data_IF_978429712699
#
_entry.id   IF_978429712699
#
_cell.length_a   1.000
_cell.length_b   1.000
_cell.length_c   1.000
_cell.angle_alpha   90.00
_cell.angle_beta   90.00
_cell.angle_gamma   90.00
#
_symmetry.space_group_name_H-M   'P 1'
#
loop_
_entity.id
_entity.type
_entity.pdbx_description
1 polymer ?
#
# COMPACT_ATOMS: atom_id res chain seq x y z
N UNK A 1 -12.89 -10.83 20.84
CA UNK A 1 -12.86 -10.56 19.46
C UNK A 1 -13.27 -9.08 19.49
N UNK A 2 -11.45 -8.38 19.44
CA UNK A 2 -11.10 -7.11 19.11
C UNK A 2 -11.22 -6.60 17.89
N UNK A 3 -11.92 -6.60 17.24
CA UNK A 3 -11.56 -5.81 15.48
C UNK A 3 -12.41 -4.60 15.42
N UNK A 4 -11.84 -3.61 16.55
CA UNK A 4 -12.73 -2.18 16.90
C UNK A 4 -11.64 -1.64 15.18
N UNK A 5 -12.07 -1.12 14.46
CA UNK A 5 -11.67 -0.78 13.08
C UNK A 5 -11.37 0.61 13.53
N UNK A 6 -11.54 1.23 15.02
CA UNK A 6 -11.10 2.48 15.19
C UNK A 6 -10.38 2.40 16.51
N UNK A 7 -9.23 2.83 16.14
CA UNK A 7 -8.40 3.10 17.48
C UNK A 7 -7.95 4.37 17.96
N UNK A 8 -7.86 5.37 17.06
CA UNK A 8 -7.85 7.27 17.54
C UNK A 8 -9.05 7.50 17.48
N UNK A 9 -10.34 7.43 17.15
CA UNK A 9 -11.87 7.79 17.17
C UNK A 9 -11.47 8.95 15.87
N UNK A 10 -10.55 8.61 14.95
CA UNK A 10 -10.57 8.86 13.48
C UNK A 10 -10.58 8.15 12.62
N UNK A 11 -11.48 7.58 11.87
CA UNK A 11 -11.42 6.26 11.40
C UNK A 11 -10.85 6.41 9.96
N UNK A 12 -10.45 7.45 9.28
CA UNK A 12 -10.10 8.06 8.34
C UNK A 12 -8.37 8.01 8.53
N UNK A 13 -7.76 8.39 9.64
CA UNK A 13 -6.63 8.45 9.77
C UNK A 13 -6.30 6.96 10.63
N UNK A 14 -7.02 6.36 10.91
CA UNK A 14 -6.32 4.73 10.87
C UNK A 14 -6.73 3.74 9.97
N UNK A 15 -7.42 4.11 9.02
CA UNK A 15 -7.49 3.47 7.77
C UNK A 15 -6.08 3.82 6.62
N UNK A 16 -5.23 5.36 6.69
CA UNK A 16 -4.49 5.14 6.07
C UNK A 16 -3.35 4.64 6.48
N UNK A 17 -3.15 4.72 7.87
CA UNK A 17 -2.20 4.67 8.63
C UNK A 17 -2.07 2.76 8.65
N UNK A 18 -2.66 2.39 8.42
CA UNK A 18 -2.87 0.84 7.85
C UNK A 18 -2.88 0.45 6.56
N UNK A 19 -3.38 1.41 5.57
CA UNK A 19 -3.05 1.07 3.90
C UNK A 19 -1.68 1.41 3.59
N UNK A 20 -1.06 2.24 4.36
CA UNK A 20 0.13 2.48 3.95
C UNK A 20 1.35 1.21 4.12
N UNK A 21 1.80 0.10 4.85
CA UNK A 21 2.21 -0.45 5.36
C UNK A 21 1.75 -1.50 4.34
N UNK A 22 0.28 -1.53 4.42
CA UNK A 22 -0.26 -2.98 3.25
C UNK A 22 -0.25 -3.11 2.46
N UNK A 23 0.43 -1.23 1.35
CA UNK A 23 0.54 -1.14 0.48
C UNK A 23 2.29 -1.36 -0.31
N UNK A 24 2.97 -0.95 0.94
CA UNK A 24 4.50 -1.05 1.05
C UNK A 24 4.70 -2.63 0.56
N UNK A 25 3.89 -3.48 1.34
CA UNK A 25 4.31 -4.86 1.43
C UNK A 25 3.76 -5.74 0.18
N UNK A 26 2.85 -5.04 -0.78
CA UNK A 26 2.46 -5.56 -2.09
C UNK A 26 3.91 -5.06 -3.31
N UNK A 27 4.25 -3.55 -2.61
CA UNK A 27 5.33 -2.88 -3.48
C UNK A 27 6.58 -4.01 -3.57
N UNK A 28 6.99 -4.31 -2.23
CA UNK A 28 8.16 -5.16 -1.98
C UNK A 28 7.81 -6.44 -2.52
N UNK A 29 6.61 -7.86 -2.62
CA UNK A 29 6.20 -8.61 -3.28
C UNK A 29 6.09 -8.60 -4.52
N UNK A 30 6.07 -7.52 -5.52
CA UNK A 30 6.26 -6.84 -7.09
C UNK A 30 7.42 -6.55 -7.25
N UNK A 31 8.36 -6.16 -6.73
CA UNK A 31 9.51 -6.16 -6.46
C UNK A 31 10.46 -7.51 -6.40
N UNK A 32 10.52 -8.64 -5.69
CA UNK A 32 10.90 -9.82 -5.62
C UNK A 32 10.63 -10.48 -6.99
N UNK A 33 9.24 -10.79 -7.18
CA UNK A 33 8.58 -11.32 -8.61
C UNK A 33 9.08 -11.11 -9.90
N UNK A 34 9.46 -9.87 -9.68
CA UNK A 34 10.45 -9.27 -10.85
C UNK A 34 12.03 -9.69 -10.87
N UNK A 35 12.08 -10.19 -10.09
CA UNK A 35 13.99 -10.52 -9.83
C UNK A 35 13.56 -12.43 -10.87
N UNK A 36 12.75 -12.97 -10.60
CA UNK A 36 12.44 -14.55 -10.47
C UNK A 36 11.86 -14.75 -11.61
N UNK A 37 10.80 -14.61 -11.78
CA UNK A 37 9.63 -14.78 -12.98
C UNK A 37 9.84 -13.93 -14.67
N UNK A 38 9.77 -15.13 -16.00
CA UNK A 38 9.56 -14.63 -16.51
C UNK A 38 8.52 -14.32 -17.56
N UNK A 39 7.17 -14.51 -16.96
CA UNK A 39 6.29 -14.51 -17.44
C UNK A 39 5.80 -12.99 -17.92
N UNK A 40 5.84 -12.30 -19.06
CA UNK A 40 5.43 -11.37 -19.76
C UNK A 40 4.02 -11.19 -18.97
N UNK A 41 3.14 -11.18 -18.60
CA UNK A 41 1.62 -10.77 -18.15
C UNK A 41 2.28 -10.54 -16.76
N UNK A 42 2.74 -11.89 -15.58
CA UNK A 42 3.57 -10.99 -14.87
C UNK A 42 4.49 -10.24 -14.11
N UNK A 43 5.14 -10.27 -15.21
CA UNK A 43 5.74 -8.72 -15.27
C UNK A 43 5.22 -7.58 -15.49
N UNK A 44 4.12 -7.51 -16.21
CA UNK A 44 3.67 -6.27 -16.22
C UNK A 44 2.78 -6.21 -15.22
N UNK A 45 1.81 -7.03 -14.73
CA UNK A 45 1.33 -7.38 -13.06
C UNK A 45 1.91 -6.64 -12.71
N UNK A 46 2.98 -7.14 -11.89
CA UNK A 46 4.27 -6.48 -10.80
C UNK A 46 4.38 -5.37 -11.40
N UNK A 47 4.71 -4.76 -12.25
CA UNK A 47 5.41 -3.23 -12.52
C UNK A 47 3.90 -1.92 -12.39
N UNK A 48 2.60 -2.91 -12.69
CA UNK A 48 1.07 -1.87 -12.58
C UNK A 48 1.00 -1.75 -11.39
N UNK A 49 1.40 -2.93 -10.48
CA UNK A 49 1.57 -2.90 -8.58
C UNK A 49 2.17 -1.61 -8.33
N UNK A 50 3.32 -1.61 -8.34
CA UNK A 50 4.42 -1.02 -8.12
C UNK A 50 4.22 0.87 -8.01
N UNK A 51 3.97 0.93 -9.93
CA UNK A 51 3.72 1.89 -9.89
C UNK A 51 2.23 2.43 -9.03
N UNK A 52 1.82 2.04 -9.33
CA UNK A 52 0.08 2.38 -8.25
C UNK A 52 -0.03 2.63 -7.46
N UNK A 53 0.87 1.25 -6.13
CA UNK A 53 0.80 1.65 -5.13
C UNK A 53 1.88 2.87 -4.28
N UNK A 54 2.72 2.36 -5.23
CA UNK A 54 3.48 4.34 -4.62
C UNK A 54 2.96 5.12 -4.82
N UNK A 55 2.15 5.59 -6.11
CA UNK A 55 1.31 7.18 -6.29
C UNK A 55 0.58 7.00 -4.82
N UNK A 56 -0.35 5.79 -4.58
CA UNK A 56 -1.29 5.25 -3.38
C UNK A 56 -0.53 6.24 -1.79
N UNK A 57 0.62 5.21 -1.82
CA UNK A 57 1.18 5.57 -0.51
C UNK A 57 1.65 7.08 -0.30
N UNK A 58 2.11 7.70 -1.62
CA UNK A 58 2.70 9.47 -1.56
C UNK A 58 1.23 10.21 -1.29
N UNK A 59 -0.05 9.79 -1.39
CA UNK A 59 -1.19 10.85 -1.63
C UNK A 59 -1.68 10.36 -0.18
N UNK A 60 -1.79 8.91 0.46
CA UNK A 60 -1.81 9.05 1.88
C UNK A 60 -0.79 9.57 2.88
N UNK A 61 -0.03 9.35 2.60
CA UNK A 61 1.17 9.70 3.70
C UNK A 61 0.76 11.73 3.60
N UNK A 62 0.76 12.17 2.34
CA UNK A 62 -0.14 13.46 2.24
C UNK A 62 -1.28 14.10 3.19
N UNK A 63 -1.90 12.97 2.98
CA UNK A 63 -3.34 13.05 3.59
C UNK A 63 -3.27 12.57 5.05
N UNK A 64 -2.61 11.53 5.59
CA UNK A 64 -2.01 12.04 7.19
C UNK A 64 -1.51 12.64 7.81
N UNK A 65 -0.15 13.14 6.96
CA UNK A 65 0.27 14.65 7.59
C UNK A 65 -0.76 16.08 7.70
N UNK A 66 -2.10 15.85 6.96
CA UNK A 66 -2.79 16.95 7.01
C UNK A 66 -3.77 16.83 8.23
N UNK A 67 -3.55 15.43 9.11
CA UNK A 67 -4.68 15.23 9.73
C UNK A 67 -3.97 15.10 11.24
N UNK A 68 -2.64 15.57 11.24
CA UNK A 68 -1.98 15.92 12.57
C UNK A 68 -2.06 17.23 12.96
#
# INVERSE_FOLDING_TARGET
MENDPIKSGNVNKDFLANMIPHHQGAVVASEQILKITKDVDIIKIARDIIKEQNREIAKMQKLLKGME
#
